data_IF_265057533315
#
_entry.id   IF_265057533315
#
_cell.length_a   1.000
_cell.length_b   1.000
_cell.length_c   1.000
_cell.angle_alpha   90.00
_cell.angle_beta   90.00
_cell.angle_gamma   90.00
#
_symmetry.space_group_name_H-M   'P 1'
#
loop_
_entity.id
_entity.type
_entity.pdbx_description
1 polymer ?
#
# COMPACT_ATOMS: atom_id res chain seq x y z
N UNK A 1 4.03 -11.98 51.69
CA UNK A 1 6.11 -11.49 51.41
C UNK A 1 6.46 -11.83 49.96
N UNK A 2 6.48 -10.91 49.36
CA UNK A 2 7.42 -10.97 48.12
C UNK A 2 8.68 -11.66 47.84
N UNK A 3 8.70 -12.90 47.54
CA UNK A 3 9.96 -13.91 47.37
C UNK A 3 10.82 -13.38 46.41
N UNK A 4 12.52 -13.35 46.59
CA UNK A 4 13.52 -12.80 45.54
C UNK A 4 13.33 -13.37 44.37
N UNK A 5 12.63 -14.73 44.18
CA UNK A 5 12.65 -15.55 43.10
C UNK A 5 11.75 -14.74 42.22
N UNK A 6 10.67 -14.02 42.75
CA UNK A 6 9.38 -13.75 42.24
C UNK A 6 9.92 -12.52 41.22
N UNK A 7 11.04 -11.35 42.53
CA UNK A 7 11.35 -10.32 41.78
C UNK A 7 12.38 -10.46 40.84
N UNK A 8 13.50 -11.85 40.46
CA UNK A 8 14.39 -11.84 39.62
C UNK A 8 13.32 -12.65 38.31
N UNK A 9 12.12 -13.08 38.22
CA UNK A 9 11.15 -13.52 37.74
C UNK A 9 10.80 -12.27 36.72
N UNK A 10 10.18 -11.25 37.98
CA UNK A 10 9.56 -10.11 36.79
C UNK A 10 10.54 -9.10 36.11
N UNK A 11 11.95 -9.78 36.49
CA UNK A 11 13.06 -8.85 35.83
C UNK A 11 13.88 -9.55 34.52
N UNK A 12 13.57 -10.84 34.45
CA UNK A 12 13.99 -11.41 33.55
C UNK A 12 12.99 -11.32 32.21
N UNK A 13 11.90 -11.43 32.62
CA UNK A 13 10.38 -10.73 31.65
C UNK A 13 10.37 -9.48 31.55
N UNK A 14 10.89 -8.61 32.08
CA UNK A 14 11.13 -7.31 31.77
C UNK A 14 11.89 -7.04 30.73
N UNK A 15 13.69 -7.74 31.14
CA UNK A 15 14.73 -7.53 30.51
C UNK A 15 14.19 -8.22 28.95
N UNK A 16 13.88 -9.14 29.06
CA UNK A 16 13.22 -10.29 27.62
C UNK A 16 12.52 -9.05 26.48
N UNK A 17 11.69 -8.48 27.01
CA UNK A 17 11.02 -7.54 26.23
C UNK A 17 11.58 -6.49 25.65
N UNK A 18 12.27 -5.52 26.52
CA UNK A 18 13.38 -4.63 26.28
C UNK A 18 14.43 -4.89 25.16
N UNK A 19 15.22 -6.07 25.48
CA UNK A 19 16.37 -5.80 24.37
C UNK A 19 15.59 -7.49 22.73
N UNK A 20 14.40 -7.86 23.01
CA UNK A 20 13.61 -8.81 22.94
C UNK A 20 13.00 -7.66 21.28
N UNK A 21 12.49 -6.61 21.51
CA UNK A 21 11.85 -6.16 20.75
C UNK A 21 12.71 -5.03 19.48
N UNK A 22 14.00 -4.88 20.17
CA UNK A 22 14.59 -4.03 19.06
C UNK A 22 15.43 -4.71 17.93
N UNK A 23 15.32 -6.55 17.53
CA UNK A 23 15.48 -7.18 16.52
C UNK A 23 14.20 -7.83 15.82
N UNK A 24 13.40 -7.32 16.22
CA UNK A 24 12.40 -7.60 15.37
C UNK A 24 11.50 -6.78 14.43
N UNK A 25 12.19 -5.72 14.05
CA UNK A 25 11.98 -5.46 12.34
C UNK A 25 12.23 -6.09 11.43
N UNK A 26 13.45 -6.55 11.79
CA UNK A 26 13.64 -7.81 10.43
C UNK A 26 12.75 -9.55 10.25
N UNK A 27 12.44 -9.57 11.26
CA UNK A 27 11.58 -10.66 11.53
C UNK A 27 10.39 -10.34 10.92
N UNK A 28 9.45 -9.05 11.28
CA UNK A 28 8.17 -9.07 10.98
C UNK A 28 8.48 -8.65 9.13
N UNK A 29 9.15 -8.57 8.37
CA UNK A 29 9.71 -8.59 7.08
C UNK A 29 9.36 -10.45 6.56
N UNK A 30 9.24 -10.94 7.17
CA UNK A 30 9.39 -12.38 6.99
C UNK A 30 8.05 -13.14 6.94
N UNK A 31 7.23 -13.05 6.11
CA UNK A 31 6.16 -14.14 6.14
C UNK A 31 6.45 -15.67 6.23
N UNK A 32 5.49 -16.23 7.09
CA UNK A 32 5.68 -17.55 7.87
C UNK A 32 6.10 -18.62 6.89
N UNK A 33 5.10 -17.79 5.77
CA UNK A 33 5.05 -18.56 4.33
C UNK A 33 6.00 -18.98 3.54
N UNK A 34 7.14 -18.35 3.70
CA UNK A 34 8.46 -17.95 2.63
C UNK A 34 9.31 -19.59 3.53
N UNK A 35 8.63 -19.86 4.73
CA UNK A 35 9.86 -21.59 4.90
C UNK A 35 9.36 -22.42 5.11
N UNK A 36 7.73 -22.25 4.51
CA UNK A 36 6.63 -23.87 4.87
C UNK A 36 6.56 -24.35 3.45
N UNK A 37 7.19 -23.67 2.09
CA UNK A 37 7.01 -24.29 0.92
C UNK A 37 8.93 -24.30 0.49
N UNK A 38 8.62 -26.13 0.17
CA UNK A 38 10.16 -25.87 -0.44
C UNK A 38 9.98 -26.20 -1.74
N UNK A 39 10.84 -25.23 -2.57
CA UNK A 39 10.97 -24.26 -4.14
C UNK A 39 10.82 -23.44 -4.31
N UNK A 40 9.68 -22.40 -3.67
CA UNK A 40 9.64 -21.38 -4.44
C UNK A 40 10.91 -19.92 -4.22
N UNK A 41 11.19 -19.32 -4.51
CA UNK A 41 12.25 -18.54 -4.42
C UNK A 41 11.73 -17.29 -3.54
N UNK A 42 12.35 -17.26 -2.51
CA UNK A 42 11.89 -16.60 -1.01
C UNK A 42 12.28 -14.89 -1.88
N UNK A 43 10.68 -14.69 -2.65
CA UNK A 43 10.70 -13.09 -2.85
C UNK A 43 10.33 -12.37 -1.42
N UNK A 44 11.31 -11.18 -1.12
CA UNK A 44 10.21 -10.33 -0.35
C UNK A 44 9.43 -10.11 -0.91
N UNK A 45 8.65 -9.54 0.48
CA UNK A 45 7.55 -8.97 0.05
C UNK A 45 7.58 -7.51 -0.98
N UNK A 46 6.88 -7.65 -1.79
CA UNK A 46 6.78 -6.10 -2.77
C UNK A 46 5.80 -5.20 -1.99
N UNK A 47 6.29 -4.16 -1.92
CA UNK A 47 5.52 -2.86 -1.31
C UNK A 47 5.04 -2.01 -3.04
N UNK A 48 3.86 -1.65 -2.61
CA UNK A 48 3.01 -0.86 -3.67
C UNK A 48 2.78 0.36 -3.00
N UNK A 49 2.71 1.53 -3.82
CA UNK A 49 2.59 2.67 -3.16
C UNK A 49 1.61 3.48 -4.36
N UNK A 50 0.44 4.05 -3.85
CA UNK A 50 -0.33 4.53 -4.69
C UNK A 50 -0.41 5.76 -4.31
N UNK A 51 0.37 7.03 -5.25
CA UNK A 51 -0.02 8.29 -4.94
C UNK A 51 -1.33 9.16 -5.68
N UNK A 52 -2.35 9.18 -4.83
CA UNK A 52 -3.58 9.66 -5.04
C UNK A 52 -3.33 11.41 -5.07
N UNK A 53 -3.37 12.41 -6.52
CA UNK A 53 -3.06 13.83 -6.13
C UNK A 53 -4.33 14.14 -6.14
N UNK A 54 -4.99 15.12 -5.50
CA UNK A 54 -6.48 16.19 -5.72
C UNK A 54 -6.44 16.84 -6.54
N UNK A 55 -6.71 17.89 -6.57
CA UNK A 55 -7.23 18.56 -7.63
C UNK A 55 -5.93 19.55 -7.79
N UNK A 56 -5.70 20.18 -9.21
CA UNK A 56 -4.90 21.00 -9.88
C UNK A 56 -3.61 20.50 -10.19
N UNK A 57 -3.36 19.20 -10.10
CA UNK A 57 -2.26 18.27 -11.12
C UNK A 57 -2.55 17.77 -12.13
N UNK A 58 -2.16 18.89 -13.06
CA UNK A 58 -2.35 18.66 -14.23
C UNK A 58 -0.89 17.47 -14.75
N UNK A 59 -1.48 16.06 -15.23
CA UNK A 59 -0.93 15.25 -15.43
C UNK A 59 0.45 14.91 -16.26
N UNK A 60 0.42 16.03 -17.42
CA UNK A 60 0.85 16.05 -18.43
C UNK A 60 2.48 16.53 -17.74
N UNK A 61 2.47 17.37 -17.22
CA UNK A 61 3.78 17.42 -16.22
C UNK A 61 4.06 16.64 -15.69
N UNK A 62 3.92 14.88 -16.03
CA UNK A 62 4.92 14.21 -15.06
C UNK A 62 4.90 13.23 -16.12
N UNK A 63 4.68 13.65 -17.18
CA UNK A 63 5.46 12.81 -18.92
C UNK A 63 6.50 12.60 -19.07
N UNK A 64 7.85 12.19 -18.82
CA UNK A 64 9.07 12.27 -19.62
C UNK A 64 8.62 12.28 -20.81
N UNK A 65 9.94 13.98 -21.28
CA UNK A 65 9.60 13.95 -22.81
C UNK A 65 9.87 13.28 -24.06
N UNK A 66 9.18 13.24 -24.50
CA UNK A 66 8.85 11.93 -25.78
C UNK A 66 8.08 10.74 -25.38
N UNK A 67 7.72 10.30 -24.27
CA UNK A 67 6.82 9.12 -23.55
C UNK A 67 5.55 9.60 -23.81
N UNK A 68 5.00 8.56 -25.11
CA UNK A 68 3.33 8.52 -25.42
C UNK A 68 2.44 7.51 -24.78
N UNK A 69 3.19 6.52 -24.12
CA UNK A 69 3.01 5.78 -23.71
C UNK A 69 3.85 4.62 -22.60
N UNK A 70 3.04 4.03 -21.81
CA UNK A 70 3.76 3.32 -20.66
C UNK A 70 5.13 2.87 -21.30
N UNK A 71 6.40 2.76 -20.87
CA UNK A 71 7.98 2.21 -21.20
C UNK A 71 8.71 2.21 -20.39
N UNK A 72 9.92 1.91 -20.83
CA UNK A 72 11.59 1.63 -19.94
C UNK A 72 11.72 3.43 -19.67
N UNK A 73 12.12 3.96 -18.36
CA UNK A 73 12.44 4.70 -17.88
C UNK A 73 14.04 5.17 -17.96
N UNK A 74 14.56 4.28 -18.44
CA UNK A 74 16.38 3.73 -18.69
C UNK A 74 16.54 5.06 -19.60
N UNK A 75 17.63 5.62 -19.13
CA UNK A 75 18.38 7.16 -19.71
C UNK A 75 17.22 7.90 -20.10
N UNK A 76 15.92 8.17 -19.80
CA UNK A 76 14.77 9.04 -19.12
C UNK A 76 15.03 9.79 -17.74
N UNK A 77 15.60 11.06 -18.38
CA UNK A 77 15.09 12.03 -17.02
C UNK A 77 13.93 12.58 -16.87
N UNK A 78 13.86 12.38 -14.96
CA UNK A 78 12.68 12.32 -14.71
C UNK A 78 12.02 14.25 -14.91
N UNK A 79 10.87 14.80 -15.46
CA UNK A 79 10.52 15.60 -15.38
C UNK A 79 10.52 16.58 -13.99
N UNK A 80 10.59 18.26 -13.84
CA UNK A 80 10.72 18.86 -12.23
C UNK A 80 9.82 18.07 -11.05
N UNK A 81 8.54 18.18 -11.45
CA UNK A 81 7.80 17.71 -10.52
C UNK A 81 8.11 16.17 -10.14
N UNK A 82 8.20 15.48 -10.61
CA UNK A 82 8.77 13.94 -10.18
C UNK A 82 10.11 13.90 -10.35
N UNK A 83 11.21 15.01 -10.25
CA UNK A 83 12.72 14.74 -10.00
C UNK A 83 12.50 14.04 -8.53
N UNK A 84 12.30 14.35 -7.55
CA UNK A 84 12.78 13.88 -6.29
C UNK A 84 12.40 12.42 -5.96
N UNK A 85 11.80 11.65 -7.18
CA UNK A 85 11.94 10.27 -7.70
C UNK A 85 13.38 9.24 -8.61
N UNK A 86 14.07 10.40 -9.08
CA UNK A 86 15.04 10.47 -9.37
C UNK A 86 15.59 8.86 -8.88
N UNK A 87 16.20 9.15 -7.84
CA UNK A 87 16.72 7.66 -7.03
C UNK A 87 16.16 6.33 -6.72
N UNK A 88 14.62 6.35 -7.10
CA UNK A 88 13.82 5.16 -7.16
C UNK A 88 13.23 4.66 -9.19
N UNK A 89 14.06 5.55 -9.83
CA UNK A 89 13.67 5.28 -11.33
C UNK A 89 14.26 3.94 -11.83
N UNK A 90 14.81 3.38 -11.70
CA UNK A 90 15.45 1.44 -12.01
C UNK A 90 14.31 0.96 -11.14
N UNK A 91 13.50 0.89 -10.27
CA UNK A 91 12.03 0.19 -9.94
C UNK A 91 11.11 0.77 -9.21
N UNK A 92 11.05 1.31 -10.77
CA UNK A 92 9.71 2.35 -10.70
C UNK A 92 8.89 2.38 -12.20
N UNK A 93 7.55 2.07 -12.25
CA UNK A 93 6.81 2.34 -13.70
C UNK A 93 6.05 3.39 -13.58
N UNK A 94 6.15 4.50 -14.98
CA UNK A 94 5.02 5.19 -14.99
C UNK A 94 4.24 4.50 -15.72
N UNK A 95 2.55 4.54 -15.43
CA UNK A 95 1.67 4.06 -16.37
C UNK A 95 0.71 4.82 -16.57
N UNK A 96 1.56 5.65 -18.18
CA UNK A 96 0.61 7.03 -18.50
C UNK A 96 -0.97 6.61 -19.03
N UNK A 97 -2.14 7.27 -19.16
CA UNK A 97 -3.49 6.86 -19.76
C UNK A 97 -4.29 6.72 -18.57
N UNK A 98 -4.07 6.45 -17.21
CA UNK A 98 -4.80 6.16 -16.06
C UNK A 98 -5.29 7.56 -15.68
N UNK A 99 -6.27 8.02 -16.49
CA UNK A 99 -6.77 9.52 -16.21
C UNK A 99 -8.30 9.43 -14.88
N UNK A 100 -8.59 10.47 -14.08
CA UNK A 100 -9.50 10.15 -13.13
C UNK A 100 -11.00 10.69 -13.70
N UNK A 101 -11.05 10.87 -15.31
CA UNK A 101 -12.34 11.05 -15.89
C UNK A 101 -13.52 10.40 -14.97
N UNK A 102 -13.40 9.52 -14.48
CA UNK A 102 -14.45 8.65 -13.95
C UNK A 102 -14.88 9.63 -12.39
N UNK A 103 -14.18 10.26 -12.13
CA UNK A 103 -14.34 10.94 -11.09
C UNK A 103 -14.84 12.47 -11.17
N UNK A 104 -15.68 12.68 -12.39
CA UNK A 104 -16.51 13.87 -12.83
C UNK A 104 -17.77 13.87 -12.26
N UNK A 105 -18.50 14.42 -11.67
CA UNK A 105 -17.99 15.68 -11.91
C UNK A 105 -17.71 16.60 -10.55
N UNK A 106 -17.52 15.43 -9.58
CA UNK A 106 -17.67 15.55 -8.11
C UNK A 106 -15.39 15.70 -7.70
N UNK A 107 -15.33 16.11 -6.34
CA UNK A 107 -13.87 16.29 -6.29
C UNK A 107 -13.50 14.76 -5.72
N UNK A 108 -13.86 13.75 -5.76
CA UNK A 108 -13.87 12.33 -4.91
C UNK A 108 -14.29 11.54 -6.16
N UNK A 109 -14.00 10.20 -5.75
CA UNK A 109 -14.71 9.30 -6.14
C UNK A 109 -14.45 7.47 -5.00
N UNK A 110 -14.48 8.32 -4.29
CA UNK A 110 -14.46 7.76 -2.71
C UNK A 110 -13.51 6.00 -2.73
N UNK A 111 -14.26 5.43 -2.71
CA UNK A 111 -14.11 3.71 -3.08
C UNK A 111 -13.58 3.71 -4.46
N UNK A 112 -14.56 4.09 -5.95
CA UNK A 112 -13.92 3.94 -6.73
C UNK A 112 -12.76 4.73 -7.81
N UNK A 113 -11.57 5.29 -6.56
CA UNK A 113 -11.11 6.20 -6.87
C UNK A 113 -9.44 5.04 -7.48
N UNK A 114 -9.86 4.01 -6.67
CA UNK A 114 -8.54 2.75 -6.87
C UNK A 114 -9.14 1.77 -7.80
N UNK A 115 -10.51 2.05 -7.98
CA UNK A 115 -11.49 0.94 -8.71
C UNK A 115 -11.80 1.30 -10.15
N UNK A 116 -11.21 2.36 -10.32
CA UNK A 116 -11.24 3.23 -11.79
C UNK A 116 -12.67 3.33 -12.32
N UNK A 117 -13.53 3.30 -11.36
CA UNK A 117 -15.24 3.63 -11.67
C UNK A 117 -15.93 5.01 -10.82
N UNK A 118 -16.78 5.14 -11.36
CA UNK A 118 -17.76 6.39 -10.78
C UNK A 118 -18.11 5.98 -9.29
N UNK A 119 -17.43 6.63 -8.10
CA UNK A 119 -18.37 6.79 -6.76
C UNK A 119 -19.13 7.72 -6.17
N UNK A 120 -19.44 7.69 -5.45
CA UNK A 120 -20.22 8.75 -4.61
C UNK A 120 -20.44 8.19 -3.11
N UNK A 121 -21.03 9.14 -2.26
CA UNK A 121 -21.61 9.28 -1.02
C UNK A 121 -22.62 7.63 -0.83
N UNK A 122 -22.37 7.28 -0.19
CA UNK A 122 -23.19 6.26 0.08
C UNK A 122 -23.55 5.24 -1.15
N UNK A 123 -22.78 5.22 -2.60
CA UNK A 123 -23.11 4.64 -3.52
C UNK A 123 -22.09 3.11 -3.66
N UNK A 124 -22.64 1.67 -3.49
CA UNK A 124 -21.33 0.64 -3.32
C UNK A 124 -20.31 0.64 -4.38
N UNK A 125 -19.51 -0.34 -3.49
CA UNK A 125 -18.80 -0.77 -5.11
C UNK A 125 -19.08 -1.29 -6.08
N UNK A 126 -18.62 -0.71 -7.20
CA UNK A 126 -18.78 -1.69 -8.25
C UNK A 126 -18.07 -2.55 -8.99
N UNK A 127 -16.93 -2.67 -8.23
CA UNK A 127 -16.00 -3.96 -8.40
C UNK A 127 -14.79 -3.69 -7.63
N UNK A 128 -13.56 -5.13 -7.93
CA UNK A 128 -12.84 -4.45 -7.17
C UNK A 128 -11.98 -3.58 -7.35
N UNK A 129 -10.57 -3.16 -6.10
CA UNK A 129 -9.65 -2.01 -6.06
C UNK A 129 -8.16 -2.34 -7.15
N UNK A 130 -8.00 -1.64 -7.76
CA UNK A 130 -6.27 -2.26 -7.98
C UNK A 130 -5.78 -2.55 -7.01
N UNK A 131 -5.27 -2.31 -6.12
CA UNK A 131 -4.82 -2.59 -4.66
C UNK A 131 -5.07 -4.31 -4.42
N UNK A 132 -6.53 -3.94 -4.80
CA UNK A 132 -7.21 -5.71 -4.27
C UNK A 132 -6.64 -6.75 -5.48
N UNK A 133 -7.28 -6.39 -6.77
CA UNK A 133 -5.95 -7.13 -7.49
C UNK A 133 -4.41 -7.32 -7.27
N UNK A 134 -4.11 -6.59 -7.32
CA UNK A 134 -2.62 -6.79 -6.55
C UNK A 134 -1.70 -7.11 -5.53
N UNK A 135 -2.98 -7.46 -4.59
CA UNK A 135 -2.24 -7.85 -3.41
C UNK A 135 -3.36 -9.89 -4.35
N UNK A 136 -3.78 -9.98 -5.08
CA UNK A 136 -4.03 -11.66 -5.08
C UNK A 136 -2.50 -12.04 -5.81
N UNK A 137 -1.57 -11.09 -6.43
CA UNK A 137 -0.35 -11.91 -7.31
C UNK A 137 0.67 -11.34 -6.60
N UNK A 138 0.51 -11.09 -5.35
CA UNK A 138 1.65 -10.57 -4.58
C UNK A 138 1.97 -11.78 -3.66
N UNK A 139 3.10 -11.39 -3.12
CA UNK A 139 3.40 -12.52 -2.42
C UNK A 139 3.00 -12.19 -0.67
N UNK A 140 2.21 -13.15 -0.12
CA UNK A 140 0.92 -12.92 1.24
C UNK A 140 2.06 -12.52 2.36
N UNK A 141 2.01 -11.22 2.85
CA UNK A 141 2.16 -10.46 3.82
C UNK A 141 1.54 -11.12 5.19
N UNK A 142 2.16 -10.62 5.88
CA UNK A 142 1.83 -11.75 7.54
C UNK A 142 0.14 -11.22 8.10
N UNK A 143 -0.29 -9.49 7.34
CA UNK A 143 -1.31 -8.82 7.63
C UNK A 143 -2.02 -8.88 6.45
N UNK A 144 -2.94 -9.98 5.83
CA UNK A 144 -3.92 -10.05 4.71
C UNK A 144 -4.24 -8.71 4.58
N UNK A 145 -4.64 -8.30 3.08
CA UNK A 145 -5.38 -7.12 2.52
C UNK A 145 -6.35 -6.86 3.35
N UNK A 146 -6.53 -5.95 4.09
CA UNK A 146 -7.53 -5.58 5.31
C UNK A 146 -8.15 -4.61 4.27
N UNK A 147 -10.02 -5.00 3.75
CA UNK A 147 -10.61 -4.12 3.54
C UNK A 147 -11.14 -3.43 4.47
N UNK A 148 -10.59 -2.61 5.29
CA UNK A 148 -11.55 -1.66 6.55
C UNK A 148 -11.57 -0.17 5.53
N UNK A 149 -13.24 0.03 5.30
CA UNK A 149 -13.66 1.25 4.71
C UNK A 149 -13.58 1.85 6.60
N UNK A 150 -12.57 2.86 6.14
CA UNK A 150 -12.56 3.76 7.47
C UNK A 150 -13.63 4.91 7.34
N UNK A 151 -14.39 5.21 7.58
CA UNK A 151 -16.11 5.88 8.01
C UNK A 151 -16.49 6.40 9.61
N UNK A 152 -17.06 7.33 9.55
CA UNK A 152 -17.73 7.05 10.72
C UNK A 152 -18.71 6.26 11.07
N UNK A 153 -18.93 5.39 12.87
CA UNK A 153 -19.77 4.54 12.85
C UNK A 153 -20.84 4.60 12.47
N UNK A 154 -21.48 5.33 12.12
CA UNK A 154 -23.25 5.34 12.00
C UNK A 154 -23.03 5.33 10.73
N UNK A 155 -21.85 5.84 9.38
CA UNK A 155 -21.86 6.01 8.29
C UNK A 155 -21.44 4.65 7.96
N UNK A 156 -20.85 3.64 8.32
CA UNK A 156 -20.54 2.25 8.30
C UNK A 156 -21.71 1.41 8.76
N UNK A 157 -22.56 1.69 9.14
CA UNK A 157 -24.12 1.06 9.30
C UNK A 157 -25.19 1.24 8.51
N UNK A 158 -25.15 2.50 7.68
CA UNK A 158 -25.79 2.94 7.12
C UNK A 158 -25.64 2.59 5.52
N UNK A 159 -24.14 2.25 5.35
CA UNK A 159 -23.69 2.46 3.78
C UNK A 159 -23.59 0.75 3.78
N UNK A 160 -23.79 0.14 2.49
CA UNK A 160 -23.64 -1.15 2.07
C UNK A 160 -22.39 -1.77 2.52
N UNK A 161 -22.13 -2.39 3.74
CA UNK A 161 -20.91 -3.21 3.74
C UNK A 161 -20.91 -4.06 2.65
N UNK A 162 -19.88 -4.51 2.17
CA UNK A 162 -19.81 -6.12 1.08
C UNK A 162 -20.31 -7.19 1.93
#
# INVERSE_FOLDING_TARGET
MQNRRSLLQGMAAGAGAALGLSLLPQQLMASPLSAALPFTKATSPKRIIFFLQNQGFDPATCIPEGMKRSGSLAGVKLPEPISPLEPFKERMHIINGLHGLHTSPSHSAFFGALGGYRGSDGVPPSGPTIDYELSKVLPQTLLPHLCIGMDSIENMTTKPTL
#
